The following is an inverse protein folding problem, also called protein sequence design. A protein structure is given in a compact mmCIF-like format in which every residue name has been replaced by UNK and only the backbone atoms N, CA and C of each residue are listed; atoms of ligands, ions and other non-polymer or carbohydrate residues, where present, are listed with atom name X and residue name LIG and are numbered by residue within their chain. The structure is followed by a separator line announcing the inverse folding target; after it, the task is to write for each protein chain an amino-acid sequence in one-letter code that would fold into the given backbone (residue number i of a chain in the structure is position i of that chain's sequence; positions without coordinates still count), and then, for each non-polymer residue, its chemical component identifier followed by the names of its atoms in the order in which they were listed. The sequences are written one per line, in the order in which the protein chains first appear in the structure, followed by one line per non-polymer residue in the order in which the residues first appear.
data_IF_698427498514
#
_entry.id   IF_698427498514
#
_cell.length_a   1.000
_cell.length_b   1.000
_cell.length_c   1.000
_cell.angle_alpha   90.00
_cell.angle_beta   90.00
_cell.angle_gamma   90.00
#
_symmetry.space_group_name_H-M   'P 1'
#
loop_
_entity.id
_entity.type
_entity.pdbx_description
1 polymer ?
#
# COMPACT_ATOMS: atom_id res chain seq x y z
N UNK A 1 14.84 -4.38 0.06
CA UNK A 1 15.50 -2.91 1.12
C UNK A 1 16.10 -3.03 1.97
N UNK A 2 15.75 -4.04 3.12
CA UNK A 2 16.33 -4.29 4.31
C UNK A 2 17.65 -4.84 4.40
N UNK A 3 17.69 -5.51 3.50
CA UNK A 3 18.60 -6.26 3.05
C UNK A 3 20.28 -5.53 2.80
N UNK A 4 20.10 -4.54 1.89
CA UNK A 4 20.58 -3.42 1.34
C UNK A 4 20.95 -2.55 1.87
N UNK A 5 19.86 -2.46 3.20
CA UNK A 5 20.50 -1.18 4.65
C UNK A 5 21.42 -2.07 5.73
N UNK A 6 20.89 -3.62 6.10
CA UNK A 6 21.54 -4.31 7.09
C UNK A 6 23.15 -4.64 6.42
N UNK A 7 23.20 -4.84 4.72
CA UNK A 7 24.62 -4.98 4.37
C UNK A 7 25.47 -3.69 4.78
N UNK A 8 24.72 -2.40 4.28
CA UNK A 8 25.83 -1.74 4.48
C UNK A 8 26.05 -0.80 3.27
N UNK A 9 25.32 -1.42 1.98
CA UNK A 9 25.36 -0.70 0.58
C UNK A 9 25.12 0.34 0.05
N UNK A 10 23.97 0.48 0.86
CA UNK A 10 23.51 2.06 1.45
C UNK A 10 22.90 2.37 2.36
N UNK A 11 22.12 3.69 2.37
CA UNK A 11 21.55 4.07 3.83
C UNK A 11 20.82 5.08 3.05
N UNK A 12 19.56 5.73 4.04
CA UNK A 12 18.29 6.40 4.02
C UNK A 12 18.54 8.18 4.97
N UNK A 13 19.74 8.35 5.28
CA UNK A 13 20.35 9.32 6.13
C UNK A 13 19.77 10.57 5.64
N UNK A 14 19.78 10.98 3.68
CA UNK A 14 19.57 11.43 3.07
C UNK A 14 18.28 11.70 2.46
N UNK A 15 17.54 10.94 2.62
CA UNK A 15 16.29 10.64 2.14
C UNK A 15 14.84 11.79 2.74
N UNK A 16 14.81 12.64 2.11
CA UNK A 16 13.64 13.88 2.54
C UNK A 16 12.24 13.37 1.85
N UNK A 17 11.54 12.26 1.55
CA UNK A 17 10.91 12.07 0.67
C UNK A 17 10.30 10.39 0.58
N UNK A 18 8.86 10.08 1.03
CA UNK A 18 8.99 8.49 1.57
C UNK A 18 7.45 8.71 0.59
N UNK A 19 7.63 7.60 -0.34
CA UNK A 19 6.74 6.71 -0.92
C UNK A 19 6.08 5.30 -0.66
N UNK A 20 5.04 5.67 -0.13
CA UNK A 20 4.30 3.74 0.29
C UNK A 20 3.43 3.73 -0.92
N UNK A 21 3.47 2.96 -1.29
CA UNK A 21 2.79 2.67 -2.85
C UNK A 21 1.87 1.22 -2.56
N UNK A 22 0.94 1.26 -2.85
CA UNK A 22 -0.52 -0.24 -2.39
C UNK A 22 0.00 -0.77 -0.83
N UNK A 23 -0.22 0.07 -0.01
CA UNK A 23 -0.43 0.30 1.49
C UNK A 23 -0.83 -0.72 1.89
N UNK A 24 -2.70 -1.32 1.29
CA UNK A 24 -3.39 -2.26 1.61
C UNK A 24 -2.56 -3.59 1.87
N UNK A 25 -2.13 -3.58 0.15
CA UNK A 25 -1.37 -5.08 -0.49
C UNK A 25 -0.52 -5.17 0.50
N UNK A 26 0.61 -4.00 0.79
CA UNK A 26 2.22 -4.49 1.41
C UNK A 26 1.70 -5.02 3.31
N UNK A 27 0.30 -5.01 3.96
CA UNK A 27 -0.26 -5.16 5.03
C UNK A 27 -0.77 -6.33 4.95
N UNK A 28 -1.43 -6.79 3.75
CA UNK A 28 -2.18 -7.97 3.56
C UNK A 28 -0.54 -9.03 3.32
N UNK A 29 0.34 -8.84 2.43
CA UNK A 29 1.79 -9.06 2.53
C UNK A 29 2.27 -9.41 4.29
N UNK A 30 1.97 -9.11 4.73
CA UNK A 30 2.69 -8.63 6.48
C UNK A 30 4.00 -8.09 6.83
N UNK A 31 3.94 -7.06 5.81
CA UNK A 31 5.30 -5.85 5.40
C UNK A 31 5.14 -5.07 6.77
N UNK A 32 4.33 -4.87 7.46
CA UNK A 32 4.15 -3.81 8.47
C UNK A 32 5.53 -3.57 9.21
N UNK A 33 6.08 -4.57 10.21
CA UNK A 33 7.06 -4.67 10.53
C UNK A 33 8.69 -4.09 9.62
N UNK A 34 8.66 -4.84 8.71
CA UNK A 34 9.33 -4.24 7.66
C UNK A 34 9.44 -3.14 7.10
N UNK A 35 8.39 -2.31 7.09
CA UNK A 35 8.08 -0.94 6.75
C UNK A 35 8.41 -0.06 7.66
N UNK A 36 8.27 -0.44 9.56
CA UNK A 36 8.32 0.43 10.19
C UNK A 36 9.68 0.43 10.44
N UNK A 37 10.65 -0.95 10.44
CA UNK A 37 12.19 -0.82 10.46
C UNK A 37 12.74 0.12 9.12
N UNK A 38 12.10 0.45 8.07
CA UNK A 38 12.74 1.17 6.99
C UNK A 38 12.40 2.87 7.30
N UNK A 39 11.31 3.17 7.69
CA UNK A 39 10.68 4.26 8.00
C UNK A 39 11.70 4.66 9.33
N UNK A 40 12.17 4.11 10.16
CA UNK A 40 12.93 4.63 11.65
C UNK A 40 14.68 4.99 10.91
N UNK A 41 14.52 4.56 10.06
CA UNK A 41 15.70 4.12 9.18
C UNK A 41 16.22 5.66 8.66
N UNK A 42 15.07 6.71 8.40
CA UNK A 42 14.98 7.94 7.55
C UNK A 42 14.85 9.05 8.70
N UNK A 43 15.23 9.81 8.39
CA UNK A 43 15.56 11.21 9.21
C UNK A 43 13.70 11.39 9.37
N UNK A 44 13.47 12.16 10.82
CA UNK A 44 12.08 12.40 11.31
C UNK A 44 11.53 13.70 10.16
N UNK A 45 12.29 14.67 9.88
CA UNK A 45 11.51 15.62 8.68
C UNK A 45 12.09 15.48 7.49
N UNK A 46 10.89 14.17 6.93
CA UNK A 46 10.68 13.57 6.00
C UNK A 46 8.99 14.09 5.23
N UNK A 47 9.09 14.25 3.91
CA UNK A 47 7.60 14.20 3.66
C UNK A 47 7.29 12.89 3.33
N UNK A 48 6.60 12.30 3.41
CA UNK A 48 5.81 10.63 3.06
C UNK A 48 4.14 11.17 2.76
N UNK A 49 4.51 10.60 1.33
CA UNK A 49 2.99 9.97 0.46
C UNK A 49 2.86 8.59 0.93
N UNK A 50 1.17 8.38 0.40
CA UNK A 50 0.46 6.99 0.89
C UNK A 50 -0.36 6.84 -0.49
N UNK A 51 -0.26 5.59 -0.88
CA UNK A 51 -1.55 5.37 -1.68
C UNK A 51 -1.90 3.84 -1.69
N UNK A 52 -2.93 3.81 -1.49
CA UNK A 52 -3.78 2.44 -1.16
C UNK A 52 -5.25 2.56 -2.05
N UNK A 53 -5.47 0.94 -2.60
CA UNK A 53 -6.93 1.07 -3.09
C UNK A 53 -8.22 0.80 -2.18
N UNK A 54 -7.81 0.13 -0.95
CA UNK A 54 -8.48 0.38 0.07
C UNK A 54 -8.22 0.85 1.49
N UNK A 55 -9.47 1.52 2.14
CA UNK A 55 -8.68 1.94 3.81
C UNK A 55 -9.81 1.23 4.83
N UNK A 56 -9.25 0.00 5.27
CA UNK A 56 -9.35 -0.78 6.59
C UNK A 56 -8.59 0.24 7.14
N UNK A 57 -8.94 -0.32 8.69
CA UNK A 57 -9.03 -0.01 10.19
C UNK A 57 -6.87 0.19 9.93
N UNK A 58 -6.64 -0.44 9.58
CA UNK A 58 -5.33 -1.46 9.37
C UNK A 58 -4.64 -0.42 8.82
N UNK A 59 -5.09 0.10 7.46
CA UNK A 59 -3.97 1.32 6.85
C UNK A 59 -4.71 2.33 7.18
N UNK A 60 -5.73 2.56 8.29
CA UNK A 60 -6.13 4.05 8.61
C UNK A 60 -4.96 4.24 9.96
N UNK A 61 -4.71 3.43 10.30
CA UNK A 61 -3.83 3.25 11.60
C UNK A 61 -2.30 3.14 10.96
N UNK A 62 -1.85 2.67 10.12
CA UNK A 62 -0.44 2.84 9.45
C UNK A 62 -0.24 4.58 8.85
N UNK A 63 -1.54 4.92 8.28
CA UNK A 63 -1.66 6.76 7.73
C UNK A 63 -1.34 7.56 9.48
N UNK A 64 -2.08 7.02 10.31
CA UNK A 64 -2.25 7.66 11.47
C UNK A 64 -0.75 7.85 12.03
N UNK A 65 -0.43 6.37 12.04
CA UNK A 65 1.37 6.28 12.56
C UNK A 65 2.27 6.79 11.91
N UNK A 66 2.53 7.44 9.87
CA UNK A 66 3.57 7.36 9.59
C UNK A 66 3.13 8.83 8.71
N UNK A 67 2.03 9.46 8.65
CA UNK A 67 1.90 11.02 8.26
C UNK A 67 1.71 11.53 9.04
N UNK A 68 2.47 12.88 8.87
CA UNK A 68 2.23 14.20 9.79
C UNK A 68 1.21 14.95 9.31
N UNK A 69 0.00 15.40 9.61
CA UNK A 69 -0.72 16.41 9.33
C UNK A 69 -1.22 16.37 7.71
N UNK A 70 -1.72 15.18 7.44
CA UNK A 70 -1.68 15.17 5.65
C UNK A 70 -3.04 15.49 5.56
N UNK A 71 -3.10 15.46 4.05
CA UNK A 71 -4.46 15.71 3.28
C UNK A 71 -4.72 14.26 2.49
N UNK A 72 -5.85 14.20 2.87
CA UNK A 72 -6.65 12.35 2.21
C UNK A 72 -6.95 13.21 0.55
N UNK A 73 -7.19 12.64 -0.14
CA UNK A 73 -7.28 12.55 -0.81
C UNK A 73 -8.52 11.42 -2.03
N UNK A 74 -9.61 11.65 -1.53
CA UNK A 74 -10.17 9.87 -2.27
C UNK A 74 -11.09 10.40 -3.48
N UNK A 75 -10.70 9.40 -4.50
CA UNK A 75 -11.13 9.67 -6.02
C UNK A 75 -12.24 8.58 -5.89
N UNK A 76 -13.27 8.59 -6.58
CA UNK A 76 -14.46 7.90 -6.20
C UNK A 76 -15.24 7.17 -5.05
N UNK A 77 -15.84 6.23 -4.84
CA UNK A 77 -16.29 5.79 -3.56
C UNK A 77 -15.05 4.71 -2.97
N UNK A 78 -15.31 4.91 -1.58
CA UNK A 78 -14.78 3.86 -0.39
C UNK A 78 -15.28 2.73 -0.77
N UNK A 79 -16.57 2.12 -1.01
CA UNK A 79 -16.98 1.12 -0.85
C UNK A 79 -16.56 0.60 -2.41
N UNK A 80 -15.99 -0.83 -2.12
CA UNK A 80 -15.29 -1.66 -3.45
C UNK A 80 -16.50 -1.69 -4.18
N UNK A 81 -16.75 -1.62 -5.29
CA UNK A 81 -17.77 -1.84 -6.53
C UNK A 81 -17.39 -1.96 -7.63
N UNK A 82 -17.28 -3.18 -8.32
CA UNK A 82 -17.09 -3.36 -9.97
C UNK A 82 -17.34 -2.14 -10.21
N UNK A 83 -16.48 -1.67 -11.36
CA UNK A 83 -16.72 -0.17 -12.27
C UNK A 83 -18.25 -0.63 -13.01
N UNK A 84 -19.10 -0.10 -12.85
CA UNK A 84 -20.50 0.45 -13.84
C UNK A 84 -20.04 0.61 -15.12
N UNK A 85 -19.28 1.15 -15.70
CA UNK A 85 -19.13 1.39 -17.12
C UNK A 85 -17.89 0.53 -17.54
N UNK A 86 -18.40 -0.65 -17.35
CA UNK A 86 -17.95 -1.75 -17.54
C UNK A 86 -18.79 -3.01 -18.06
N UNK A 87 -19.45 -3.31 -18.93
CA UNK A 87 -19.94 -4.36 -19.10
C UNK A 87 -18.97 -5.90 -18.69
N UNK A 88 -20.00 -6.26 -17.43
CA UNK A 88 -19.43 -7.41 -16.50
C UNK A 88 -20.43 -8.96 -17.43
N UNK A 89 -20.13 -10.07 -18.41
CA UNK A 89 -20.17 -10.86 -18.70
C UNK A 89 -19.78 -12.33 -17.66
N UNK A 90 -20.88 -12.86 -17.38
CA UNK A 90 -20.73 -14.03 -16.52
C UNK A 90 -21.39 -15.10 -16.97
N UNK A 91 -20.62 -16.04 -17.60
CA UNK A 91 -21.38 -16.71 -17.85
C UNK A 91 -20.58 -18.88 -16.91
N UNK A 92 -21.79 -19.49 -16.36
CA UNK A 92 -21.88 -20.38 -15.52
C UNK A 92 -21.39 -21.68 -16.28
N UNK A 93 -20.44 -22.28 -16.25
CA UNK A 93 -20.06 -23.49 -16.90
C UNK A 93 -19.70 -24.67 -15.73
N UNK A 94 -19.82 -25.88 -16.33
CA UNK A 94 -19.79 -27.15 -15.11
C UNK A 94 -18.26 -27.55 -16.14
N UNK A 95 -17.42 -28.39 -14.71
CA UNK A 95 -16.32 -28.40 -14.82
C UNK A 95 -15.84 -28.86 -16.61
N UNK A 96 -16.67 -29.41 -17.00
CA UNK A 96 -16.48 -30.25 -18.28
C UNK A 96 -16.62 -29.61 -19.46
N UNK A 97 -17.24 -28.17 -19.35
CA UNK A 97 -17.22 -27.68 -20.39
C UNK A 97 -16.36 -26.18 -20.35
N UNK A 98 -15.35 -26.01 -19.78
CA UNK A 98 -14.13 -25.19 -19.51
C UNK A 98 -13.02 -25.68 -20.29
N UNK A 99 -12.74 -27.11 -20.74
CA UNK A 99 -11.65 -27.51 -21.65
C UNK A 99 -11.93 -27.31 -23.12
N UNK A 100 -12.73 -27.45 -23.57
CA UNK A 100 -13.22 -27.38 -25.11
C UNK A 100 -13.63 -26.11 -25.51
#
# INVERSE_FOLDING_TARGET
LLDLLEAGKTNLRRCTYLVLDEADRMLDMGFEPQIRKIIEQIRPDRQVLMWSATWPKEVRRLAEDFLKDYVQINVGSLDLCANHNILQIVDVMTGSEKDE
#
